data_IF_948449828144
#
_entry.id   IF_948449828144
#
_cell.length_a   1.000
_cell.length_b   1.000
_cell.length_c   1.000
_cell.angle_alpha   90.00
_cell.angle_beta   90.00
_cell.angle_gamma   90.00
#
_symmetry.space_group_name_H-M   'P 1'
#
loop_
_entity.id
_entity.type
_entity.pdbx_description
1 polymer ?
#
# COMPACT_ATOMS: atom_id res chain seq x y z
N UNK A 1 -47.50 13.45 -25.72
CA UNK A 1 -46.72 13.47 -24.91
C UNK A 1 -45.93 12.56 -25.29
N UNK A 2 -44.36 12.70 -24.36
CA UNK A 2 -43.37 11.70 -25.15
C UNK A 2 -43.70 10.44 -24.41
N UNK A 3 -42.49 9.51 -25.05
CA UNK A 3 -42.80 7.92 -24.64
C UNK A 3 -42.65 7.63 -23.02
N UNK A 4 -42.97 6.93 -22.09
CA UNK A 4 -42.28 6.87 -21.26
C UNK A 4 -40.45 6.15 -21.41
N UNK A 5 -39.46 6.01 -20.34
CA UNK A 5 -38.19 5.37 -20.94
C UNK A 5 -38.74 4.28 -19.49
N UNK A 6 -37.97 3.01 -20.15
CA UNK A 6 -38.13 2.02 -19.51
C UNK A 6 -36.73 1.80 -18.60
N UNK A 7 -36.84 1.45 -17.70
CA UNK A 7 -35.41 1.62 -16.46
C UNK A 7 -34.71 -0.06 -17.07
N UNK A 8 -33.52 0.60 -17.12
CA UNK A 8 -33.07 -0.31 -17.25
C UNK A 8 -32.77 -1.44 -16.10
N UNK A 9 -33.07 -3.03 -17.04
CA UNK A 9 -32.54 -3.81 -15.62
C UNK A 9 -31.32 -3.96 -15.19
N UNK A 10 -31.49 -3.93 -13.91
CA UNK A 10 -30.29 -4.26 -13.56
C UNK A 10 -30.03 -5.43 -13.16
N UNK A 11 -28.73 -6.02 -13.54
CA UNK A 11 -28.08 -7.03 -13.46
C UNK A 11 -28.22 -7.70 -12.22
N UNK A 12 -28.90 -9.34 -11.77
CA UNK A 12 -28.26 -10.08 -10.67
C UNK A 12 -27.61 -9.49 -9.76
N UNK A 13 -27.94 -8.73 -8.83
CA UNK A 13 -27.30 -8.59 -7.34
C UNK A 13 -26.37 -9.77 -6.86
N UNK A 14 -25.35 -10.23 -6.88
CA UNK A 14 -24.25 -10.88 -6.01
C UNK A 14 -24.92 -11.09 -4.76
N UNK A 15 -25.62 -12.14 -3.94
CA UNK A 15 -25.98 -11.96 -2.86
C UNK A 15 -24.21 -11.44 -1.87
N UNK A 16 -24.70 -11.15 -0.97
CA UNK A 16 -23.30 -11.21 -0.27
C UNK A 16 -23.09 -12.55 0.54
N UNK A 17 -21.77 -12.64 0.79
CA UNK A 17 -21.65 -14.21 1.90
C UNK A 17 -21.59 -13.71 3.39
N UNK A 18 -21.63 -14.74 4.36
CA UNK A 18 -21.48 -14.82 5.21
C UNK A 18 -20.30 -14.09 5.46
N UNK A 19 -19.22 -14.63 5.49
CA UNK A 19 -17.85 -14.05 5.22
C UNK A 19 -17.66 -12.35 5.00
N UNK A 20 -18.24 -12.10 3.81
CA UNK A 20 -18.20 -10.72 3.37
C UNK A 20 -18.77 -9.74 4.37
N UNK A 21 -19.88 -10.39 4.77
CA UNK A 21 -20.25 -9.57 5.77
C UNK A 21 -20.22 -9.39 7.15
N UNK A 22 -19.55 -10.50 7.99
CA UNK A 22 -18.42 -10.70 8.51
C UNK A 22 -17.05 -9.41 8.32
N UNK A 23 -16.82 -9.55 7.37
CA UNK A 23 -15.49 -8.55 7.35
C UNK A 23 -15.98 -7.25 6.52
N UNK A 24 -17.00 -6.87 6.60
CA UNK A 24 -17.63 -5.63 5.87
C UNK A 24 -17.07 -5.05 4.83
N UNK A 25 -17.06 -6.06 3.62
CA UNK A 25 -16.32 -5.95 2.17
C UNK A 25 -17.61 -6.11 1.37
N UNK A 26 -18.00 -5.49 0.45
CA UNK A 26 -18.72 -5.50 -0.78
C UNK A 26 -19.07 -7.17 -1.63
N UNK A 27 -19.66 -7.86 -1.98
CA UNK A 27 -19.77 -8.80 -3.15
C UNK A 27 -18.41 -8.87 -4.26
N UNK A 28 -17.78 -7.93 -4.53
CA UNK A 28 -16.85 -7.45 -5.53
C UNK A 28 -15.60 -7.40 -5.00
N UNK A 29 -15.42 -7.12 -3.96
CA UNK A 29 -14.32 -7.16 -3.34
C UNK A 29 -13.86 -8.50 -3.45
N UNK A 30 -14.96 -8.99 -2.30
CA UNK A 30 -15.01 -11.08 -2.26
C UNK A 30 -14.57 -11.50 -3.23
N UNK A 31 -14.93 -10.77 -4.15
CA UNK A 31 -14.57 -11.52 -5.52
C UNK A 31 -13.25 -11.91 -6.05
N UNK A 32 -12.96 -10.59 -5.94
CA UNK A 32 -11.64 -9.70 -6.59
C UNK A 32 -10.70 -10.51 -5.32
N UNK A 33 -10.53 -11.05 -3.92
CA UNK A 33 -9.93 -11.34 -3.12
C UNK A 33 -9.71 -12.58 -3.47
N UNK A 34 -10.74 -13.16 -3.58
CA UNK A 34 -10.72 -14.69 -4.31
C UNK A 34 -10.06 -15.09 -5.67
N UNK A 35 -10.21 -14.45 -6.73
CA UNK A 35 -9.68 -14.27 -7.91
C UNK A 35 -8.21 -14.41 -7.13
N UNK A 36 -7.69 -13.46 -6.75
CA UNK A 36 -6.14 -13.14 -6.56
C UNK A 36 -5.70 -14.29 -5.65
N UNK A 37 -6.50 -15.25 -4.77
CA UNK A 37 -6.04 -16.11 -3.88
C UNK A 37 -5.96 -17.34 -4.53
N UNK A 38 -6.73 -17.18 -5.80
CA UNK A 38 -7.22 -18.86 -6.43
C UNK A 38 -5.50 -18.65 -7.53
N UNK A 39 -5.25 -17.34 -7.56
CA UNK A 39 -4.24 -17.65 -8.59
C UNK A 39 -2.60 -18.51 -7.62
N UNK A 40 -2.91 -18.07 -6.59
CA UNK A 40 -1.50 -19.00 -6.22
C UNK A 40 -1.99 -19.78 -4.69
N UNK A 41 -3.18 -20.71 -5.26
CA UNK A 41 -3.16 -21.45 -3.77
C UNK A 41 -3.45 -22.94 -4.57
N UNK A 42 -3.24 -23.74 -3.33
CA UNK A 42 -2.47 -25.11 -3.99
C UNK A 42 -4.19 -25.76 -3.35
N UNK A 43 -4.46 -26.93 -3.36
CA UNK A 43 -5.76 -27.84 -3.11
C UNK A 43 -5.28 -28.81 -1.20
N UNK A 44 -6.13 -28.52 -0.71
CA UNK A 44 -5.49 -28.82 0.51
C UNK A 44 -6.76 -29.62 1.03
N UNK A 45 -7.05 -30.72 1.66
CA UNK A 45 -8.00 -31.65 2.37
C UNK A 45 -8.74 -30.66 3.30
N UNK A 46 -10.01 -30.49 3.42
CA UNK A 46 -11.16 -29.54 4.39
C UNK A 46 -10.91 -28.16 3.90
N UNK A 47 -10.17 -28.00 3.04
CA UNK A 47 -10.43 -26.41 2.76
C UNK A 47 -10.72 -26.14 1.09
N UNK A 48 -11.84 -26.17 1.16
CA UNK A 48 -12.72 -25.75 -0.04
C UNK A 48 -12.07 -25.05 -1.03
N UNK A 49 -11.32 -23.95 -1.00
CA UNK A 49 -10.86 -22.87 -1.72
C UNK A 49 -9.57 -23.20 -1.29
N UNK A 50 -8.74 -24.56 -0.90
CA UNK A 50 -7.29 -24.36 -1.09
C UNK A 50 -6.44 -23.37 -0.24
N UNK A 51 -5.42 -23.72 0.12
CA UNK A 51 -4.50 -22.85 0.83
C UNK A 51 -3.37 -22.35 -0.24
N UNK A 52 -3.03 -20.69 0.47
CA UNK A 52 -1.75 -20.28 -0.23
C UNK A 52 -0.71 -20.34 0.72
N UNK A 53 0.35 -20.86 -0.07
CA UNK A 53 1.40 -21.21 0.86
C UNK A 53 2.09 -19.66 1.27
N UNK A 54 2.60 -19.29 2.70
CA UNK A 54 3.12 -18.07 2.82
C UNK A 54 3.98 -17.51 1.86
N UNK A 55 5.29 -18.12 1.16
CA UNK A 55 6.47 -17.24 0.02
C UNK A 55 5.16 -16.67 -0.93
N UNK A 56 4.00 -16.88 -1.07
CA UNK A 56 3.09 -16.41 -2.21
C UNK A 56 2.22 -15.83 -1.72
N UNK A 57 1.87 -15.73 -0.43
CA UNK A 57 0.85 -14.03 0.11
C UNK A 57 1.47 -12.84 -0.35
N UNK A 58 2.78 -12.81 -0.33
CA UNK A 58 3.01 -11.19 -1.12
C UNK A 58 2.65 -10.90 -2.53
N UNK A 59 2.68 -11.92 -3.73
CA UNK A 59 2.36 -12.17 -4.46
C UNK A 59 0.82 -11.89 -4.49
N UNK A 60 -0.16 -13.07 -4.05
CA UNK A 60 -1.56 -12.84 -4.38
C UNK A 60 -1.89 -10.95 -3.96
N UNK A 61 -1.18 -10.18 -2.64
CA UNK A 61 -1.38 -9.17 -2.12
C UNK A 61 -1.50 -8.07 -3.36
N UNK A 62 -0.32 -8.42 -4.41
CA UNK A 62 -0.14 -7.42 -4.98
C UNK A 62 -1.30 -7.65 -5.70
N UNK A 63 -1.32 -8.90 -6.63
CA UNK A 63 -2.37 -9.26 -7.76
C UNK A 63 -3.51 -8.61 -7.35
N UNK A 64 -3.85 -8.48 -6.01
CA UNK A 64 -4.95 -7.60 -5.52
C UNK A 64 -5.09 -6.71 -5.63
N UNK A 65 -4.02 -5.64 -5.65
CA UNK A 65 -3.60 -4.77 -5.99
C UNK A 65 -3.14 -3.90 -4.49
N UNK A 66 -3.43 -4.54 -3.63
CA UNK A 66 -3.21 -3.80 -2.20
C UNK A 66 -1.84 -4.22 -1.67
N UNK A 67 -0.29 -4.29 -2.44
CA UNK A 67 0.77 -4.83 -1.77
C UNK A 67 0.78 -4.21 -0.23
N UNK A 68 1.85 -5.08 0.67
CA UNK A 68 2.43 -4.98 1.74
C UNK A 68 3.10 -3.61 1.16
N UNK A 69 2.96 -2.32 2.01
CA UNK A 69 3.70 -0.77 2.15
C UNK A 69 5.46 -1.18 2.80
N UNK A 70 5.18 -2.12 3.29
CA UNK A 70 6.89 -2.42 4.01
C UNK A 70 7.58 -3.50 4.06
N UNK A 71 8.25 -4.44 4.16
CA UNK A 71 9.09 -5.75 4.42
C UNK A 71 8.77 -6.01 6.24
N UNK A 72 8.45 -5.14 6.81
CA UNK A 72 8.04 -5.03 8.33
C UNK A 72 6.30 -5.27 8.36
N UNK A 73 5.33 -5.11 7.71
CA UNK A 73 4.35 -4.90 7.23
C UNK A 73 3.84 -6.47 7.18
N UNK A 74 4.77 -6.50 6.27
CA UNK A 74 3.94 -8.12 5.45
C UNK A 74 4.45 -9.08 6.42
N UNK A 75 5.90 -8.87 6.88
CA UNK A 75 6.25 -10.21 8.38
C UNK A 75 5.16 -10.11 9.54
N UNK A 76 4.16 -8.44 9.53
CA UNK A 76 3.16 -9.07 10.31
C UNK A 76 1.96 -9.46 9.76
N UNK A 77 1.35 -9.34 8.32
CA UNK A 77 0.55 -10.34 8.29
C UNK A 77 0.81 -11.79 8.28
N UNK A 78 2.20 -11.79 7.91
CA UNK A 78 2.27 -13.09 8.10
C UNK A 78 2.49 -14.13 9.25
N UNK A 79 2.84 -13.21 10.00
CA UNK A 79 2.42 -13.96 11.67
C UNK A 79 1.23 -13.96 11.96
N UNK A 80 0.28 -13.59 11.26
CA UNK A 80 -1.06 -12.94 11.96
C UNK A 80 -1.50 -14.58 10.59
N UNK A 81 -1.28 -14.76 9.53
CA UNK A 81 -1.64 -15.44 8.65
C UNK A 81 -1.20 -17.10 8.83
N UNK A 82 -0.25 -17.27 9.58
CA UNK A 82 0.64 -18.40 9.91
C UNK A 82 1.04 -18.70 11.37
N UNK A 83 0.34 -19.00 12.65
CA UNK A 83 0.85 -18.02 13.86
C UNK A 83 1.22 -19.79 14.51
N UNK A 84 0.79 -20.76 13.89
CA UNK A 84 1.68 -22.52 14.27
C UNK A 84 2.70 -22.63 13.07
N UNK A 85 3.31 -21.88 12.53
CA UNK A 85 4.31 -21.54 10.98
C UNK A 85 3.81 -23.26 10.45
N UNK A 86 2.79 -23.17 10.18
CA UNK A 86 2.28 -24.83 9.06
C UNK A 86 3.01 -24.44 7.94
N UNK A 87 3.08 -22.99 7.17
CA UNK A 87 3.83 -22.73 5.90
C UNK A 87 2.89 -22.19 5.26
N UNK A 88 1.75 -22.19 5.58
CA UNK A 88 0.53 -21.77 4.56
C UNK A 88 -0.83 -20.96 5.48
N UNK A 89 -1.66 -20.20 4.72
CA UNK A 89 -2.74 -19.53 4.85
C UNK A 89 -4.29 -20.37 4.55
N UNK A 90 -5.30 -19.99 4.89
CA UNK A 90 -6.79 -20.35 4.29
C UNK A 90 -7.23 -19.35 3.83
N UNK A 91 -8.08 -19.61 2.77
CA UNK A 91 -9.10 -18.30 2.26
C UNK A 91 -9.93 -17.49 3.31
N UNK A 92 -10.32 -18.10 4.46
CA UNK A 92 -10.73 -16.97 5.32
C UNK A 92 -9.42 -16.28 6.45
N UNK A 93 -8.37 -16.50 6.56
CA UNK A 93 -7.65 -16.22 6.97
C UNK A 93 -6.56 -14.61 6.37
N UNK A 94 -6.33 -15.07 4.95
CA UNK A 94 -6.34 -14.29 3.40
C UNK A 94 -7.53 -13.35 3.58
N UNK A 95 -8.31 -13.67 3.16
CA UNK A 95 -9.69 -12.76 3.28
C UNK A 95 -9.74 -11.45 4.51
N UNK A 96 -9.37 -12.28 5.58
CA UNK A 96 -9.58 -11.17 6.88
C UNK A 96 -8.51 -10.02 6.81
N UNK A 97 -7.17 -10.24 6.24
CA UNK A 97 -6.00 -9.80 6.00
C UNK A 97 -6.36 -8.67 4.75
N UNK A 98 -6.89 -9.20 3.72
CA UNK A 98 -7.04 -8.48 2.33
C UNK A 98 -8.20 -7.22 3.06
N UNK A 99 -9.53 -7.78 3.57
CA UNK A 99 -10.14 -6.75 3.88
C UNK A 99 -9.66 -5.66 4.63
N UNK A 100 -9.23 -6.30 6.06
CA UNK A 100 -8.51 -4.90 6.86
C UNK A 100 -7.84 -3.87 6.20
N UNK A 101 -6.77 -4.12 4.81
CA UNK A 101 -6.15 -3.29 4.28
C UNK A 101 -7.14 -3.07 2.99
N UNK A 102 -7.74 -3.33 2.54
CA UNK A 102 -9.14 -2.57 1.54
C UNK A 102 -9.56 -1.59 2.26
N UNK A 103 -9.66 -1.74 3.67
CA UNK A 103 -10.50 -0.78 4.33
C UNK A 103 -9.71 0.39 4.82
N UNK A 104 -8.19 0.28 5.36
CA UNK A 104 -7.49 1.40 5.46
C UNK A 104 -7.48 2.26 4.32
N UNK A 105 -6.77 1.13 2.99
CA UNK A 105 -7.20 2.33 1.62
C UNK A 105 -8.10 3.25 1.25
N UNK A 106 -9.69 2.70 2.29
CA UNK A 106 -10.68 3.15 1.65
C UNK A 106 -10.97 4.52 2.62
N UNK A 107 -9.80 4.75 3.44
CA UNK A 107 -9.22 5.69 4.06
C UNK A 107 -9.78 7.34 3.49
N UNK A 108 -10.06 7.76 3.06
CA UNK A 108 -10.22 9.24 2.70
C UNK A 108 -9.25 10.02 2.67
N UNK A 109 -9.06 10.04 3.94
CA UNK A 109 -7.77 10.53 4.52
C UNK A 109 -6.22 10.15 4.14
N UNK A 110 -6.23 8.89 4.24
CA UNK A 110 -5.10 8.10 3.84
C UNK A 110 -5.21 7.91 2.08
N UNK A 111 -6.02 8.31 1.24
CA UNK A 111 -5.47 8.53 0.28
C UNK A 111 -5.16 10.05 -0.29
N UNK A 112 -6.24 10.88 0.69
CA UNK A 112 -5.45 11.89 0.21
C UNK A 112 -4.51 12.36 0.37
N UNK A 113 -3.89 11.35 1.99
CA UNK A 113 -2.34 11.78 2.82
C UNK A 113 -1.34 11.19 1.34
N UNK A 114 -1.37 10.09 0.42
CA UNK A 114 -1.01 9.77 -0.07
C UNK A 114 -0.04 10.17 -1.47
N UNK A 115 -1.65 11.15 -1.69
CA UNK A 115 -1.80 12.09 -3.05
C UNK A 115 -1.00 13.31 -2.45
N UNK A 116 -0.85 13.58 -1.34
CA UNK A 116 -0.10 14.64 -0.72
C UNK A 116 1.21 14.64 -0.70
N UNK A 117 1.60 13.19 -0.27
CA UNK A 117 3.49 12.78 -0.41
C UNK A 117 3.89 12.48 -1.67
N UNK A 118 2.78 12.42 -2.63
CA UNK A 118 3.24 11.76 -3.96
C UNK A 118 3.24 13.23 -4.21
N UNK A 119 2.89 14.35 -4.31
CA UNK A 119 2.90 15.50 -5.08
C UNK A 119 4.46 16.23 -4.87
N UNK A 120 4.26 16.48 -2.91
CA UNK A 120 5.87 16.54 -2.11
C UNK A 120 6.64 16.33 -2.69
N UNK A 121 6.75 14.76 -2.96
CA UNK A 121 8.05 14.29 -3.47
C UNK A 121 8.24 14.22 -4.84
N UNK A 122 7.68 14.51 -5.58
CA UNK A 122 7.60 14.72 -6.91
C UNK A 122 8.26 16.34 -7.29
N UNK A 123 7.86 17.25 -6.23
CA UNK A 123 8.43 18.77 -5.84
C UNK A 123 9.58 18.91 -5.91
N UNK A 124 10.06 17.86 -4.37
CA UNK A 124 11.47 17.38 -3.92
C UNK A 124 12.56 17.41 -5.46
N UNK A 125 11.95 15.89 -5.76
CA UNK A 125 12.33 15.37 -7.15
C UNK A 125 12.38 16.02 -8.62
N UNK A 126 11.88 17.22 -8.64
CA UNK A 126 11.89 17.84 -9.84
C UNK A 126 10.84 17.50 -11.02
N UNK A 127 10.02 16.76 -10.66
CA UNK A 127 9.15 16.18 -11.38
C UNK A 127 10.13 15.41 -12.42
N UNK A 128 11.15 14.83 -11.63
CA UNK A 128 11.93 13.44 -12.44
C UNK A 128 11.14 12.60 -12.94
N UNK A 129 10.46 11.73 -13.89
CA UNK A 129 9.36 10.70 -14.27
C UNK A 129 10.45 9.47 -13.62
N UNK A 130 10.00 8.46 -12.76
CA UNK A 130 10.53 7.40 -12.21
C UNK A 130 12.06 7.85 -11.42
N UNK A 131 12.15 9.07 -10.78
CA UNK A 131 12.87 9.55 -9.68
C UNK A 131 12.34 8.10 -8.12
N UNK A 132 13.61 7.46 -7.96
CA UNK A 132 12.86 6.33 -6.88
C UNK A 132 13.53 7.20 -5.40
N UNK A 133 14.22 8.14 -5.30
CA UNK A 133 15.21 9.12 -4.33
C UNK A 133 15.09 9.87 -4.46
N UNK A 134 14.81 11.17 -3.38
CA UNK A 134 15.58 12.61 -2.75
C UNK A 134 17.10 12.58 -2.77
N UNK A 135 18.06 13.04 -3.66
CA UNK A 135 19.15 12.75 -3.38
C UNK A 135 20.00 14.78 -3.03
N UNK A 136 21.38 14.69 -2.73
CA UNK A 136 21.90 16.12 -2.02
C UNK A 136 21.71 16.86 -3.35
N UNK A 137 21.61 16.35 -4.31
CA UNK A 137 21.81 17.71 -5.78
C UNK A 137 19.90 18.33 -5.56
N UNK A 138 19.20 17.17 -4.89
CA UNK A 138 17.56 17.73 -5.00
C UNK A 138 17.56 18.80 -4.06
N UNK A 139 18.27 18.70 -2.86
CA UNK A 139 18.10 19.37 -1.50
C UNK A 139 18.94 20.59 -1.90
N UNK A 140 20.32 20.28 -2.45
CA UNK A 140 20.86 21.87 -2.98
C UNK A 140 19.70 22.85 -3.89
N UNK A 141 19.21 22.13 -4.80
CA UNK A 141 17.87 22.84 -5.65
C UNK A 141 16.88 23.17 -4.81
N UNK A 142 16.45 22.76 -3.51
CA UNK A 142 15.39 22.96 -3.11
C UNK A 142 16.15 24.57 -2.57
N UNK A 143 17.07 24.23 -1.49
CA UNK A 143 17.41 24.92 -0.87
C UNK A 143 17.74 26.45 -1.61
N UNK A 144 18.74 26.41 -2.98
CA UNK A 144 18.66 27.63 -3.83
C UNK A 144 17.36 28.24 -4.09
N UNK A 145 15.69 27.74 -4.37
CA UNK A 145 14.73 27.65 -4.36
C UNK A 145 14.26 28.52 -3.57
N UNK A 146 14.36 28.26 -2.40
CA UNK A 146 13.90 29.09 -0.90
C UNK A 146 14.92 29.97 -0.57
N UNK A 147 15.69 30.25 -1.20
CA UNK A 147 17.09 31.31 -0.88
C UNK A 147 17.94 31.26 0.17
N UNK A 148 17.73 30.03 0.90
CA UNK A 148 18.65 29.49 2.13
C UNK A 148 20.09 29.51 1.57
N UNK A 149 20.92 30.53 1.78
CA UNK A 149 21.92 30.77 1.24
C UNK A 149 23.10 29.80 1.83
N UNK A 150 23.00 29.65 3.47
CA UNK A 150 24.01 29.40 4.04
C UNK A 150 23.65 27.29 4.39
N UNK A 151 23.06 26.53 3.64
CA UNK A 151 23.39 25.18 3.87
C UNK A 151 24.30 24.73 3.14
N UNK A 152 25.26 24.06 4.32
CA UNK A 152 26.51 23.32 3.57
C UNK A 152 26.20 22.16 2.76
N UNK A 153 26.74 21.61 2.18
CA UNK A 153 27.04 20.63 1.61
C UNK A 153 27.06 19.57 2.86
N UNK A 154 27.70 19.77 3.84
CA UNK A 154 27.69 18.76 5.14
C UNK A 154 26.23 18.52 5.62
N UNK A 155 25.47 19.69 6.18
CA UNK A 155 24.20 19.72 6.58
C UNK A 155 23.15 18.78 5.50
N UNK A 156 23.54 18.97 4.47
CA UNK A 156 22.59 18.12 3.11
C UNK A 156 23.08 16.79 3.57
N UNK A 157 24.07 16.46 3.71
CA UNK A 157 24.70 14.71 3.58
C UNK A 157 23.67 14.44 4.87
N UNK A 158 23.64 15.04 5.82
CA UNK A 158 23.83 14.73 7.27
C UNK A 158 21.87 14.45 7.29
N UNK A 159 21.05 14.95 6.51
CA UNK A 159 19.90 15.44 6.49
C UNK A 159 19.04 14.20 5.75
N UNK A 160 20.15 13.59 4.74
CA UNK A 160 19.62 12.32 3.67
C UNK A 160 20.11 11.08 4.67
N UNK A 161 21.08 11.20 6.00
CA UNK A 161 21.50 10.34 6.50
C UNK A 161 20.79 10.07 7.84
N UNK A 162 20.19 10.86 8.17
CA UNK A 162 19.22 11.25 9.20
C UNK A 162 17.68 10.34 8.80
N UNK A 163 17.40 10.93 7.76
CA UNK A 163 16.07 10.42 6.67
C UNK A 163 15.84 8.85 6.24
N UNK A 164 17.31 8.66 6.49
CA UNK A 164 17.17 7.32 5.55
C UNK A 164 17.84 6.22 6.29
N UNK A 165 18.25 6.46 7.89
CA UNK A 165 17.91 5.34 8.73
C UNK A 165 19.31 5.33 8.75
N UNK A 166 20.74 5.81 8.24
CA UNK A 166 22.08 6.26 7.74
C UNK A 166 23.13 5.26 6.97
N UNK A 167 21.87 4.84 6.20
CA UNK A 167 22.08 3.30 4.87
C UNK A 167 23.03 4.17 4.28
N UNK A 168 23.41 4.83 3.33
CA UNK A 168 24.10 5.65 3.14
C UNK A 168 24.08 7.00 1.88
N UNK A 169 24.30 7.95 1.90
CA UNK A 169 23.87 9.44 1.33
C UNK A 169 23.81 8.95 0.00
N UNK A 170 24.52 8.25 -1.10
CA UNK A 170 24.04 7.91 -2.50
C UNK A 170 22.63 6.94 -2.88
N UNK A 171 22.17 6.30 -1.27
CA UNK A 171 20.80 5.75 -1.64
C UNK A 171 19.58 6.68 -1.90
N UNK A 172 20.20 7.87 -1.41
CA UNK A 172 19.04 8.91 -1.11
C UNK A 172 17.93 8.53 -0.18
N UNK A 173 16.74 9.60 -0.20
CA UNK A 173 15.73 9.01 0.62
C UNK A 173 14.48 8.72 0.06
N UNK A 174 13.79 7.67 0.11
CA UNK A 174 13.10 6.80 -0.39
C UNK A 174 11.51 7.49 -0.19
N UNK A 175 10.18 7.49 -1.13
CA UNK A 175 9.14 8.29 -0.66
C UNK A 175 8.10 7.61 0.83
N UNK A 176 8.48 6.34 1.03
CA UNK A 176 8.28 5.96 2.34
C UNK A 176 9.09 6.94 3.71
N UNK A 177 10.46 6.97 3.38
CA UNK A 177 11.16 7.90 4.46
C UNK A 177 11.32 9.60 4.51
N UNK A 178 10.82 10.06 3.30
CA UNK A 178 10.05 10.63 3.03
C UNK A 178 9.17 10.89 3.62
N UNK A 179 7.98 10.91 4.00
CA UNK A 179 6.67 10.31 4.49
C UNK A 179 6.88 10.45 6.11
N UNK A 180 7.70 9.51 6.11
CA UNK A 180 8.18 9.45 7.88
C UNK A 180 8.41 10.97 8.47
N UNK A 181 9.72 11.62 7.48
CA UNK A 181 10.21 12.25 7.87
C UNK A 181 9.13 13.54 7.99
N UNK A 182 8.44 13.85 7.12
CA UNK A 182 7.24 14.75 7.14
C UNK A 182 6.24 14.39 8.33
N UNK A 183 6.00 13.42 8.33
CA UNK A 183 5.29 12.98 9.82
C UNK A 183 5.60 13.01 11.02
N UNK A 184 7.03 13.21 11.36
CA UNK A 184 7.72 13.47 12.92
C UNK A 184 7.69 15.00 12.94
N UNK A 185 7.84 15.52 11.80
CA UNK A 185 7.75 17.27 11.62
C UNK A 185 6.90 18.37 11.59
N UNK A 186 5.71 16.89 12.05
CA UNK A 186 3.99 17.70 11.96
C UNK A 186 3.37 18.11 10.93
N UNK A 187 4.04 18.15 9.70
CA UNK A 187 3.42 18.42 8.25
C UNK A 187 1.76 17.88 7.89
N UNK A 188 2.13 16.63 8.17
CA UNK A 188 0.71 15.82 8.07
C UNK A 188 0.18 15.17 9.58
N UNK A 189 -1.01 14.70 9.68
CA UNK A 189 -1.65 14.58 10.84
C UNK A 189 -2.20 13.06 10.70
#
# INVERSE_FOLDING_TARGET
>A
MPPRRRPAESGPKQRQSKLAKEHNITPQEEADIREAFSLFSEPYDGEKEGIIPIADVRRAMIALGIPPSSKSELTEFISILDPSSEGFATFEAFLAICALKLRAREDPDEEAHEREVDEAFSLFTAGTEGATAITVAHLKRVAALLREEDVSDGLLRDMILEANGGASVAKGVRKEEFDGVMKRAGVWR
#
